data_IF_514331596298
#
_entry.id   IF_514331596298
#
_cell.length_a   1.000
_cell.length_b   1.000
_cell.length_c   1.000
_cell.angle_alpha   90.00
_cell.angle_beta   90.00
_cell.angle_gamma   90.00
#
_symmetry.space_group_name_H-M   'P 1'
#
loop_
_entity.id
_entity.type
_entity.pdbx_description
1 polymer ?
#
# COMPACT_ATOMS: atom_id res chain seq x y z
N UNK A 1 27.91 -33.37 -24.46
CA UNK A 1 28.33 -32.02 -24.04
C UNK A 1 29.41 -31.21 -24.89
N UNK A 2 28.08 -29.93 -24.97
CA UNK A 2 28.90 -28.92 -26.01
C UNK A 2 29.18 -27.72 -24.57
N UNK A 3 30.52 -28.10 -24.93
CA UNK A 3 31.04 -26.34 -24.18
C UNK A 3 31.55 -25.45 -24.83
N UNK A 4 31.08 -24.15 -24.07
CA UNK A 4 31.16 -22.87 -24.77
C UNK A 4 32.64 -22.72 -25.34
N UNK A 5 32.33 -22.68 -26.56
CA UNK A 5 33.37 -21.84 -27.21
C UNK A 5 34.07 -20.34 -26.62
N UNK A 6 33.50 -19.53 -26.62
CA UNK A 6 33.64 -18.44 -25.90
C UNK A 6 32.81 -17.89 -24.36
N UNK A 7 33.72 -17.37 -23.60
CA UNK A 7 32.83 -17.82 -22.33
C UNK A 7 31.39 -16.85 -22.17
N UNK A 8 30.89 -16.44 -23.33
CA UNK A 8 29.30 -15.75 -22.80
C UNK A 8 28.61 -16.11 -23.44
N UNK A 9 28.96 -17.90 -23.65
CA UNK A 9 27.67 -18.79 -24.69
C UNK A 9 27.45 -20.12 -23.64
N UNK A 10 26.36 -19.89 -23.43
CA UNK A 10 26.06 -21.25 -22.55
C UNK A 10 26.34 -22.44 -22.58
N UNK A 11 27.14 -23.23 -21.55
CA UNK A 11 26.94 -24.47 -21.58
C UNK A 11 25.92 -25.72 -22.17
N UNK A 12 25.92 -26.35 -22.80
CA UNK A 12 24.61 -27.22 -23.36
C UNK A 12 24.95 -28.63 -23.48
N UNK A 13 23.86 -29.47 -22.98
CA UNK A 13 24.08 -31.28 -22.93
C UNK A 13 22.91 -31.45 -23.52
N UNK A 14 23.23 -32.11 -24.77
CA UNK A 14 22.30 -32.97 -24.94
C UNK A 14 21.74 -34.19 -24.47
N UNK A 15 20.48 -34.68 -24.53
CA UNK A 15 19.72 -35.08 -23.42
C UNK A 15 18.58 -36.33 -24.43
N UNK A 16 18.50 -37.30 -24.28
CA UNK A 16 17.71 -38.38 -25.32
C UNK A 16 17.06 -39.23 -24.26
N UNK A 17 15.52 -38.99 -24.70
CA UNK A 17 14.99 -40.52 -23.82
C UNK A 17 13.77 -40.66 -24.90
N UNK A 18 12.86 -41.69 -24.35
CA UNK A 18 12.04 -42.78 -25.77
C UNK A 18 11.32 -41.25 -26.52
N UNK A 19 10.74 -40.12 -25.99
CA UNK A 19 10.07 -39.76 -26.18
C UNK A 19 10.51 -38.29 -27.05
N UNK A 20 12.13 -38.32 -27.32
CA UNK A 20 13.02 -37.05 -28.20
C UNK A 20 14.51 -36.40 -27.73
N UNK A 21 14.82 -35.35 -28.16
CA UNK A 21 15.98 -35.07 -27.69
C UNK A 21 15.46 -33.45 -26.75
N UNK A 22 16.53 -33.40 -26.39
CA UNK A 22 16.14 -31.99 -25.35
C UNK A 22 17.77 -31.78 -25.04
N UNK A 23 17.53 -30.40 -25.19
CA UNK A 23 19.19 -29.67 -24.87
C UNK A 23 19.20 -29.02 -23.37
N UNK A 24 19.59 -29.44 -22.68
CA UNK A 24 19.74 -28.38 -21.23
C UNK A 24 21.36 -27.37 -21.43
N UNK A 25 20.60 -26.31 -20.92
CA UNK A 25 21.50 -24.87 -21.54
C UNK A 25 21.74 -24.15 -19.55
N UNK A 26 22.90 -23.94 -19.62
CA UNK A 26 23.70 -23.56 -18.47
C UNK A 26 24.44 -22.24 -18.66
N UNK A 27 23.91 -20.99 -18.67
CA UNK A 27 25.02 -19.92 -18.20
C UNK A 27 25.56 -19.60 -17.15
N UNK A 28 26.85 -19.54 -17.33
CA UNK A 28 27.79 -19.49 -16.12
C UNK A 28 28.42 -20.76 -15.16
N UNK A 29 28.35 -21.56 -15.82
CA UNK A 29 28.18 -23.11 -15.22
C UNK A 29 29.96 -23.47 -15.38
N UNK A 30 30.40 -24.28 -14.59
CA UNK A 30 31.93 -25.09 -14.73
C UNK A 30 31.61 -26.10 -14.68
N UNK A 31 32.38 -26.45 -16.29
CA UNK A 31 33.00 -27.23 -16.85
C UNK A 31 32.47 -28.58 -16.19
N UNK A 32 33.64 -29.05 -15.09
CA UNK A 32 33.94 -29.87 -14.21
C UNK A 32 32.42 -29.79 -13.24
N UNK A 33 31.66 -29.18 -12.94
CA UNK A 33 31.04 -29.10 -12.06
C UNK A 33 29.44 -30.29 -12.67
N UNK A 34 29.53 -29.74 -14.48
CA UNK A 34 28.78 -30.10 -14.95
C UNK A 34 28.83 -31.72 -15.71
N UNK A 35 29.93 -31.73 -15.52
CA UNK A 35 30.47 -33.37 -15.94
C UNK A 35 30.17 -34.71 -15.33
N UNK A 36 30.23 -33.64 -13.82
CA UNK A 36 29.90 -34.48 -12.81
C UNK A 36 28.46 -34.79 -12.28
N UNK A 37 27.65 -34.00 -12.69
CA UNK A 37 26.10 -34.14 -12.19
C UNK A 37 25.30 -34.41 -13.63
N UNK A 38 26.03 -34.81 -14.76
CA UNK A 38 24.89 -35.06 -16.15
C UNK A 38 27.12 -35.83 -16.41
N UNK A 39 26.96 -37.00 -16.29
CA UNK A 39 27.85 -37.53 -16.89
C UNK A 39 27.21 -38.30 -18.47
N UNK A 40 27.98 -38.94 -18.97
CA UNK A 40 27.70 -38.94 -20.51
C UNK A 40 27.62 -40.59 -20.27
N UNK A 41 26.66 -40.45 -20.94
CA UNK A 41 25.87 -42.58 -20.97
C UNK A 41 24.84 -42.91 -19.08
N UNK A 42 24.71 -41.79 -18.63
CA UNK A 42 23.98 -42.46 -17.63
C UNK A 42 22.83 -41.22 -17.59
N UNK A 43 21.59 -42.07 -17.16
CA UNK A 43 20.63 -41.26 -17.39
C UNK A 43 20.42 -40.91 -15.71
N UNK A 44 19.63 -39.75 -16.32
CA UNK A 44 19.37 -38.71 -15.06
C UNK A 44 17.59 -37.97 -14.99
N UNK A 45 17.14 -37.86 -13.97
CA UNK A 45 15.72 -37.23 -14.00
C UNK A 45 16.25 -35.61 -13.55
N UNK A 46 15.50 -34.94 -14.36
CA UNK A 46 15.23 -33.17 -14.75
C UNK A 46 14.17 -32.82 -14.61
N UNK A 47 14.41 -31.72 -13.79
CA UNK A 47 12.89 -31.11 -13.42
C UNK A 47 12.96 -29.39 -13.88
N UNK A 48 12.20 -28.67 -14.65
CA UNK A 48 12.59 -27.18 -14.57
C UNK A 48 11.41 -26.60 -16.02
N UNK A 49 11.58 -25.38 -16.01
CA UNK A 49 10.59 -24.94 -17.56
C UNK A 49 11.40 -25.44 -18.86
N UNK A 50 10.45 -26.16 -19.61
CA UNK A 50 10.69 -26.38 -20.97
C UNK A 50 10.48 -25.18 -21.95
N UNK A 51 11.36 -24.90 -22.54
CA UNK A 51 11.17 -23.86 -23.28
C UNK A 51 11.47 -23.88 -25.08
N UNK A 52 10.36 -23.58 -25.92
CA UNK A 52 11.16 -23.68 -27.18
C UNK A 52 12.35 -23.16 -27.71
N UNK A 53 13.50 -23.09 -28.13
CA UNK A 53 14.07 -22.14 -29.04
C UNK A 53 14.42 -22.54 -29.99
N UNK A 54 14.67 -21.91 -31.28
CA UNK A 54 14.99 -22.27 -32.59
C UNK A 54 14.88 -23.30 -33.07
N UNK A 55 13.73 -24.08 -32.69
CA UNK A 55 12.67 -25.13 -33.12
C UNK A 55 13.27 -26.22 -32.53
N UNK A 56 14.61 -26.24 -31.09
CA UNK A 56 14.88 -26.89 -30.49
C UNK A 56 14.29 -27.28 -29.01
N UNK A 57 13.72 -28.47 -28.17
CA UNK A 57 13.29 -28.09 -26.88
C UNK A 57 14.50 -28.07 -26.14
N UNK A 58 14.48 -27.15 -24.84
CA UNK A 58 15.46 -27.09 -24.28
C UNK A 58 14.70 -26.59 -23.01
N UNK A 59 15.82 -27.11 -21.99
CA UNK A 59 15.45 -26.59 -20.46
C UNK A 59 16.33 -25.80 -20.09
N UNK A 60 16.24 -24.52 -19.67
CA UNK A 60 17.54 -23.42 -18.88
C UNK A 60 17.85 -23.65 -17.80
N UNK A 61 18.74 -24.12 -16.68
CA UNK A 61 19.15 -23.97 -15.69
C UNK A 61 18.31 -24.87 -15.09
N UNK A 62 17.84 -26.71 -14.81
CA UNK A 62 17.14 -27.37 -14.47
C UNK A 62 17.30 -26.95 -12.77
N UNK A 63 15.72 -26.86 -12.56
CA UNK A 63 15.72 -26.71 -10.88
C UNK A 63 16.44 -28.16 -9.88
N UNK A 64 16.35 -29.50 -10.66
CA UNK A 64 16.71 -30.27 -10.24
C UNK A 64 17.40 -31.22 -10.98
N UNK A 65 18.63 -31.84 -10.70
CA UNK A 65 19.19 -33.16 -11.42
C UNK A 65 19.43 -34.07 -10.24
N UNK A 66 18.64 -35.44 -10.52
CA UNK A 66 18.73 -36.05 -9.77
C UNK A 66 19.24 -37.67 -10.83
N UNK A 67 19.44 -38.55 -9.77
CA UNK A 67 19.51 -40.03 -10.53
C UNK A 67 17.81 -40.31 -9.85
N UNK A 68 18.10 -41.42 -11.02
CA UNK A 68 16.82 -42.29 -10.84
C UNK A 68 16.52 -43.09 -9.66
N UNK A 69 17.36 -43.49 -8.50
CA UNK A 69 17.54 -44.14 -7.39
C UNK A 69 16.70 -43.27 -6.52
N UNK A 70 17.35 -41.57 -6.65
CA UNK A 70 16.24 -40.70 -5.86
C UNK A 70 15.27 -39.99 -6.22
N UNK A 71 14.57 -40.38 -7.01
CA UNK A 71 12.99 -39.94 -7.38
C UNK A 71 12.44 -40.02 -6.17
N UNK A 72 12.61 -40.73 -4.90
CA UNK A 72 11.10 -40.38 -3.82
C UNK A 72 11.85 -39.84 -2.93
N UNK A 73 12.98 -39.00 -3.16
CA UNK A 73 13.45 -38.16 -2.80
C UNK A 73 12.80 -36.76 -2.66
N UNK A 74 12.43 -36.67 -4.12
CA UNK A 74 12.28 -35.24 -5.01
C UNK A 74 10.86 -35.01 -4.41
N UNK A 75 11.08 -33.35 -4.17
CA UNK A 75 9.14 -33.13 -3.54
C UNK A 75 8.49 -33.34 -4.68
N UNK A 76 6.92 -33.40 -4.56
CA UNK A 76 6.47 -33.18 -5.54
C UNK A 76 5.92 -31.67 -5.99
N UNK A 77 6.08 -30.96 -4.52
CA UNK A 77 5.27 -29.75 -4.13
C UNK A 77 6.52 -29.08 -3.30
N UNK A 78 7.08 -27.82 -4.13
CA UNK A 78 8.26 -27.38 -3.65
C UNK A 78 7.89 -25.90 -3.12
N UNK A 79 7.87 -24.88 -1.92
CA UNK A 79 7.74 -23.69 -1.11
C UNK A 79 9.19 -22.61 -2.70
N UNK A 80 8.62 -21.75 -3.41
CA UNK A 80 9.12 -20.80 -3.80
C UNK A 80 9.23 -19.52 -3.38
N UNK A 81 10.13 -18.90 -3.34
CA UNK A 81 10.65 -17.78 -2.34
C UNK A 81 11.34 -16.72 -3.29
N UNK A 82 10.67 -15.23 -3.16
CA UNK A 82 11.41 -14.49 -3.76
C UNK A 82 12.66 -14.33 -3.50
N UNK A 83 13.86 -14.12 -4.69
CA UNK A 83 14.71 -13.99 -4.83
C UNK A 83 15.75 -12.84 -4.87
N UNK A 84 16.66 -12.16 -4.36
CA UNK A 84 17.87 -10.98 -4.47
C UNK A 84 18.73 -11.38 -5.07
N UNK A 85 19.30 -10.40 -5.81
CA UNK A 85 20.64 -10.55 -6.70
C UNK A 85 21.60 -10.96 -5.50
N UNK A 86 22.41 -12.46 -6.13
CA UNK A 86 23.42 -13.17 -5.39
C UNK A 86 22.94 -13.82 -4.42
N UNK A 87 21.79 -14.33 -4.45
CA UNK A 87 20.95 -15.43 -3.25
C UNK A 87 20.26 -16.32 -4.18
N UNK A 88 20.75 -17.83 -4.36
CA UNK A 88 20.24 -18.37 -4.82
C UNK A 88 19.18 -19.56 -4.11
N UNK A 89 18.47 -20.30 -5.24
CA UNK A 89 17.21 -20.88 -4.24
C UNK A 89 17.76 -21.43 -3.04
N UNK A 90 18.47 -22.91 -3.51
CA UNK A 90 18.58 -23.71 -2.53
C UNK A 90 19.30 -23.54 -0.91
N UNK A 91 20.32 -22.36 -0.82
CA UNK A 91 21.01 -21.84 0.50
C UNK A 91 19.45 -20.98 1.00
N UNK A 92 18.62 -20.45 0.57
CA UNK A 92 17.74 -19.82 0.98
C UNK A 92 16.33 -20.87 1.61
N UNK A 93 15.99 -21.75 1.18
CA UNK A 93 14.77 -22.68 0.90
C UNK A 93 15.77 -24.01 2.96
N UNK A 94 17.34 -23.73 2.24
CA UNK A 94 17.54 -24.54 3.35
C UNK A 94 17.40 -24.02 4.64
N UNK A 95 18.14 -22.26 4.77
CA UNK A 95 17.46 -21.46 5.52
C UNK A 95 16.64 -21.06 6.72
N UNK A 96 15.22 -21.30 5.61
CA UNK A 96 13.83 -20.96 5.78
C UNK A 96 13.47 -22.60 6.23
N UNK A 97 13.54 -23.74 6.01
CA UNK A 97 13.01 -24.77 6.75
C UNK A 97 14.42 -25.10 7.79
N UNK A 98 15.37 -24.41 8.18
CA UNK A 98 15.96 -24.53 9.48
C UNK A 98 15.70 -23.81 10.67
N UNK A 99 14.80 -22.45 10.16
CA UNK A 99 14.14 -21.29 11.04
C UNK A 99 13.28 -21.69 11.77
N UNK A 100 12.03 -22.44 10.46
CA UNK A 100 10.37 -23.00 10.60
C UNK A 100 10.71 -24.22 11.45
N UNK A 101 11.57 -25.01 11.82
CA UNK A 101 12.35 -26.10 12.71
C UNK A 101 12.20 -25.40 13.92
N UNK A 102 12.92 -23.92 13.97
CA UNK A 102 13.35 -23.48 15.51
C UNK A 102 12.24 -22.27 16.06
N UNK A 103 11.49 -22.32 15.14
CA UNK A 103 9.90 -21.89 15.48
C UNK A 103 9.29 -22.30 16.62
N UNK A 104 9.25 -21.72 18.27
CA UNK A 104 8.79 -22.14 19.06
C UNK A 104 7.05 -21.92 19.32
N UNK A 105 6.27 -22.57 19.83
CA UNK A 105 4.56 -22.02 19.37
C UNK A 105 4.33 -20.64 20.35
N UNK A 106 4.12 -19.77 20.14
CA UNK A 106 3.34 -18.56 20.93
C UNK A 106 2.11 -18.97 21.34
N UNK A 107 1.49 -18.30 22.61
CA UNK A 107 0.60 -18.07 23.23
C UNK A 107 -0.43 -18.06 21.96
N UNK A 108 -1.54 -18.54 22.17
CA UNK A 108 -2.60 -18.13 21.09
C UNK A 108 -3.44 -16.59 21.71
N UNK A 109 -4.00 -16.15 21.13
CA UNK A 109 -4.12 -14.38 21.37
C UNK A 109 -5.18 -14.71 20.61
N UNK A 110 -6.53 -14.96 19.80
CA UNK A 110 -6.98 -14.98 19.55
C UNK A 110 -8.47 -15.89 20.21
N UNK A 111 -9.74 -15.51 20.15
CA UNK A 111 -10.76 -15.71 20.71
C UNK A 111 -11.03 -17.60 20.49
N UNK A 112 -10.72 -18.34 21.60
CA UNK A 112 -10.85 -19.74 21.19
C UNK A 112 -12.25 -20.61 21.19
N UNK A 113 -13.42 -19.74 20.83
CA UNK A 113 -14.82 -20.03 20.15
C UNK A 113 -14.64 -19.76 19.21
N UNK A 114 -13.94 -18.70 18.43
CA UNK A 114 -13.67 -18.54 17.45
C UNK A 114 -12.80 -19.78 16.57
N UNK A 115 -11.59 -19.90 17.00
CA UNK A 115 -11.02 -20.99 16.55
C UNK A 115 -11.26 -22.02 16.28
N UNK A 116 -12.09 -22.55 17.11
CA UNK A 116 -12.98 -23.74 17.09
C UNK A 116 -13.93 -23.40 16.47
N UNK A 117 -14.27 -22.91 16.00
CA UNK A 117 -15.74 -22.98 15.08
C UNK A 117 -15.14 -22.76 13.92
N UNK A 118 -13.63 -21.83 13.36
CA UNK A 118 -13.49 -21.97 12.33
C UNK A 118 -12.67 -23.38 12.10
N UNK A 119 -12.42 -23.90 13.27
CA UNK A 119 -11.26 -25.30 12.74
C UNK A 119 -9.97 -24.52 12.66
N UNK A 120 -9.79 -23.66 12.84
CA UNK A 120 -8.36 -23.11 12.62
C UNK A 120 -7.23 -23.42 13.21
N UNK A 121 -6.05 -23.79 12.93
CA UNK A 121 -5.07 -24.58 13.43
C UNK A 121 -3.76 -23.75 13.95
N UNK A 122 -3.31 -24.49 15.15
CA UNK A 122 -2.35 -23.61 15.98
C UNK A 122 -1.80 -22.93 15.31
N UNK A 123 -1.15 -21.56 15.07
CA UNK A 123 -0.07 -20.63 14.89
C UNK A 123 0.77 -21.08 14.17
N UNK A 124 1.73 -22.24 14.91
CA UNK A 124 2.78 -22.91 14.63
C UNK A 124 2.62 -24.12 13.48
N UNK A 125 1.64 -24.53 13.57
CA UNK A 125 1.33 -26.00 12.81
C UNK A 125 0.91 -25.52 11.62
N UNK A 126 0.10 -23.69 11.62
CA UNK A 126 -0.36 -23.28 9.91
C UNK A 126 1.25 -22.59 9.65
N UNK A 127 1.85 -22.41 10.66
CA UNK A 127 3.36 -21.88 9.74
C UNK A 127 3.85 -22.91 9.23
N UNK A 128 4.14 -23.86 9.87
CA UNK A 128 4.71 -25.15 9.19
C UNK A 128 4.47 -26.15 7.94
N UNK A 129 3.27 -26.15 7.70
CA UNK A 129 2.25 -26.39 6.81
C UNK A 129 2.62 -26.05 5.34
N UNK A 130 2.57 -24.54 5.96
CA UNK A 130 2.65 -23.34 4.24
C UNK A 130 3.91 -23.28 4.07
N UNK A 131 5.17 -23.99 4.96
CA UNK A 131 6.07 -23.97 4.33
C UNK A 131 6.96 -25.65 3.84
N UNK A 132 6.23 -26.46 4.28
CA UNK A 132 6.09 -27.80 4.22
C UNK A 132 4.78 -28.18 3.23
N UNK A 133 4.20 -27.96 2.19
CA UNK A 133 3.33 -28.43 1.65
C UNK A 133 4.07 -29.67 1.18
N UNK A 134 3.11 -30.54 1.39
CA UNK A 134 2.64 -32.37 1.01
C UNK A 134 2.15 -32.81 -0.21
N UNK A 135 1.24 -31.96 -0.69
CA UNK A 135 0.25 -32.26 -1.89
C UNK A 135 -0.36 -30.98 -1.93
N UNK A 136 -0.79 -31.01 -3.28
CA UNK A 136 -2.02 -29.85 -4.44
C UNK A 136 -3.09 -29.13 -3.29
N UNK A 137 -4.20 -29.93 -2.36
CA UNK A 137 -4.75 -29.66 -1.88
C UNK A 137 -4.03 -28.28 -0.44
N UNK A 138 -2.90 -28.64 -0.42
CA UNK A 138 -1.97 -27.84 0.80
C UNK A 138 -1.91 -26.33 -0.12
N UNK A 139 -1.59 -26.05 -1.14
CA UNK A 139 -1.83 -25.23 -2.18
C UNK A 139 -2.68 -24.18 -2.35
N UNK A 140 -3.99 -24.79 -2.02
CA UNK A 140 -4.93 -24.01 -1.98
C UNK A 140 -5.26 -22.48 -0.71
N UNK A 141 -5.33 -21.62 -1.77
CA UNK A 141 -5.53 -20.47 -0.94
C UNK A 141 -7.00 -20.54 0.08
N UNK A 142 -7.98 -21.65 -0.11
CA UNK A 142 -8.94 -21.30 0.76
C UNK A 142 -8.30 -22.75 2.23
N UNK A 143 -7.15 -23.57 2.24
CA UNK A 143 -6.15 -23.97 3.22
C UNK A 143 -6.99 -23.67 4.49
N UNK A 144 -6.84 -24.56 5.65
CA UNK A 144 -6.70 -23.49 6.97
C UNK A 144 -5.44 -23.12 7.62
N UNK A 145 -4.61 -23.88 7.07
CA UNK A 145 -3.54 -23.02 7.62
C UNK A 145 -2.94 -21.78 6.99
N UNK A 146 -3.07 -21.50 5.50
CA UNK A 146 -3.32 -20.25 5.28
C UNK A 146 -4.16 -19.21 5.40
N UNK A 147 -5.47 -19.90 5.69
CA UNK A 147 -6.55 -18.97 6.31
C UNK A 147 -6.30 -18.34 7.58
N UNK A 148 -5.47 -18.81 8.39
CA UNK A 148 -5.02 -19.03 9.49
C UNK A 148 -3.92 -17.29 9.37
N UNK A 149 -2.95 -17.85 8.96
CA UNK A 149 -1.97 -16.60 8.92
C UNK A 149 -2.29 -15.79 8.06
N UNK A 150 -3.27 -15.54 6.75
CA UNK A 150 -3.72 -14.55 6.31
C UNK A 150 -5.02 -13.91 7.16
N UNK A 151 -5.34 -14.54 8.25
CA UNK A 151 -6.39 -13.74 8.77
C UNK A 151 -5.41 -13.22 10.33
N UNK A 152 -4.59 -13.49 10.97
CA UNK A 152 -3.12 -13.31 11.80
C UNK A 152 -3.20 -11.95 11.22
N UNK A 153 -2.39 -11.92 10.57
CA UNK A 153 -1.55 -10.80 9.53
C UNK A 153 -2.94 -9.91 9.62
N UNK A 154 -4.03 -9.78 8.68
CA UNK A 154 -5.11 -8.64 8.74
C UNK A 154 -5.58 -8.22 9.98
N UNK A 155 -5.82 -9.15 10.85
CA UNK A 155 -6.62 -8.74 12.24
C UNK A 155 -4.82 -7.76 12.88
N UNK A 156 -4.02 -8.25 12.87
CA UNK A 156 -2.79 -7.44 13.60
C UNK A 156 -2.80 -5.92 13.07
N UNK A 157 -3.49 -5.70 11.93
CA UNK A 157 -2.95 -4.62 10.73
C UNK A 157 -4.02 -3.99 11.28
N UNK A 158 -5.20 -4.06 11.19
CA UNK A 158 -6.95 -3.18 11.73
C UNK A 158 -5.97 -3.24 13.16
N UNK A 159 -5.79 -4.00 14.15
CA UNK A 159 -5.46 -3.55 15.51
C UNK A 159 -4.62 -2.41 15.69
N UNK A 160 -3.60 -2.60 14.59
CA UNK A 160 -2.63 -1.16 14.97
C UNK A 160 -2.76 -0.46 14.43
N UNK A 161 -3.61 -0.37 13.14
CA UNK A 161 -4.19 0.28 12.74
C UNK A 161 -5.42 1.41 13.93
N UNK A 162 -6.48 0.35 14.46
CA UNK A 162 -7.42 1.04 15.43
C UNK A 162 -6.37 2.02 16.67
N UNK A 163 -5.33 1.06 17.09
CA UNK A 163 -4.42 1.53 18.39
C UNK A 163 -4.12 3.15 17.68
N UNK A 164 -3.70 3.02 16.86
CA UNK A 164 -3.00 4.54 16.25
C UNK A 164 -4.17 5.88 16.16
N UNK A 165 -5.23 5.80 15.75
CA UNK A 165 -6.59 6.29 15.37
C UNK A 165 -7.17 6.60 16.86
N UNK A 166 -7.24 5.65 18.08
CA UNK A 166 -6.98 5.76 19.40
C UNK A 166 -6.30 6.48 19.93
N UNK A 167 -4.95 6.48 19.75
CA UNK A 167 -4.34 7.07 20.43
C UNK A 167 -4.17 8.63 19.52
N UNK A 168 -4.30 9.26 18.48
CA UNK A 168 -4.58 10.10 17.73
C UNK A 168 -5.83 10.59 18.25
N UNK A 169 -7.44 10.42 18.49
CA UNK A 169 -8.35 10.28 19.02
C UNK A 169 -8.02 10.87 20.51
N UNK A 170 -7.21 10.37 21.30
CA UNK A 170 -6.92 10.89 22.47
C UNK A 170 -6.60 12.24 22.87
N UNK A 171 -5.72 13.25 21.92
CA UNK A 171 -5.05 14.18 21.42
C UNK A 171 -6.36 15.14 21.77
N UNK A 172 -6.65 16.64 22.51
CA UNK A 172 -7.51 17.82 22.60
C UNK A 172 -7.44 18.28 20.95
N UNK A 173 -8.69 18.16 19.99
CA UNK A 173 -8.96 19.25 19.38
C UNK A 173 -9.75 20.11 19.88
N UNK A 174 -9.64 21.02 18.49
CA UNK A 174 -10.43 22.25 18.78
C UNK A 174 -11.87 22.02 18.24
N UNK A 175 -12.45 22.61 19.42
CA UNK A 175 -14.30 22.64 19.13
C UNK A 175 -14.74 23.63 18.48
N UNK A 176 -15.34 23.01 16.80
CA UNK A 176 -15.26 23.61 15.56
C UNK A 176 -16.92 23.46 15.60
N UNK A 177 -18.00 24.39 16.63
CA UNK A 177 -18.89 24.60 16.38
C UNK A 177 -19.53 25.51 15.63
N UNK A 178 -21.18 25.32 15.34
CA UNK A 178 -21.77 25.92 14.20
C UNK A 178 -21.60 27.44 15.45
N UNK A 179 -21.65 28.26 14.53
CA UNK A 179 -20.95 30.01 15.01
C UNK A 179 -22.00 30.85 14.24
N UNK A 180 -21.75 30.65 12.81
CA UNK A 180 -22.94 31.58 11.56
C UNK A 180 -23.62 30.66 10.71
N UNK A 181 -24.64 31.09 9.77
CA UNK A 181 -24.86 30.20 8.85
C UNK A 181 -24.63 30.61 7.18
N UNK A 182 -22.96 30.36 7.71
CA UNK A 182 -21.98 30.25 5.97
C UNK A 182 -21.97 28.77 5.73
N UNK A 183 -22.65 27.97 5.87
CA UNK A 183 -22.23 26.35 5.25
C UNK A 183 -23.94 26.72 5.04
N UNK A 184 -25.26 26.86 5.83
CA UNK A 184 -26.43 27.04 5.11
C UNK A 184 -26.66 27.87 3.88
N UNK A 185 -25.93 29.07 4.37
CA UNK A 185 -26.09 29.95 3.05
C UNK A 185 -24.89 29.53 1.40
N UNK A 186 -23.89 29.09 1.93
CA UNK A 186 -23.49 27.88 0.92
C UNK A 186 -24.16 26.95 -0.12
N UNK A 187 -25.21 25.90 1.30
CA UNK A 187 -25.75 25.08 0.27
C UNK A 187 -26.68 25.34 -0.20
N UNK A 188 -27.88 26.95 0.19
CA UNK A 188 -28.62 27.42 -0.92
C UNK A 188 -28.03 28.30 -1.93
N UNK A 189 -27.06 28.73 -2.06
CA UNK A 189 -26.51 29.04 -3.32
C UNK A 189 -25.93 27.95 -4.18
N UNK A 190 -26.55 26.31 -3.84
CA UNK A 190 -25.53 25.57 -4.67
C UNK A 190 -26.61 25.43 -5.81
N UNK A 191 -26.14 25.14 -7.33
CA UNK A 191 -26.57 25.56 -8.38
C UNK A 191 -27.18 23.55 -8.50
N UNK A 192 -27.28 22.74 -7.75
CA UNK A 192 -27.88 21.52 -7.30
C UNK A 192 -28.17 21.74 -5.87
N UNK A 193 -29.01 20.23 -5.56
CA UNK A 193 -29.01 19.87 -4.55
C UNK A 193 -28.32 18.85 -3.89
N UNK A 194 -27.99 18.40 -2.47
CA UNK A 194 -27.17 17.65 -2.23
C UNK A 194 -27.75 16.12 -2.39
N UNK A 195 -27.31 15.50 -2.43
CA UNK A 195 -27.52 13.84 -2.06
C UNK A 195 -27.68 13.27 -0.74
N UNK A 196 -29.09 12.35 -0.62
CA UNK A 196 -28.84 12.46 0.80
C UNK A 196 -27.58 11.94 2.01
N UNK A 197 -26.72 11.35 0.48
CA UNK A 197 -25.66 10.29 1.30
C UNK A 197 -24.39 11.80 1.73
N UNK A 198 -24.74 12.70 0.90
CA UNK A 198 -23.70 14.01 0.82
C UNK A 198 -24.24 14.70 2.09
N UNK A 199 -25.29 14.90 1.98
CA UNK A 199 -25.90 15.34 3.10
C UNK A 199 -25.49 14.34 4.53
N UNK A 200 -25.57 13.65 4.96
CA UNK A 200 -25.34 12.86 6.02
C UNK A 200 -24.49 12.37 6.60
N UNK A 201 -23.26 12.33 5.16
CA UNK A 201 -21.84 12.62 5.43
C UNK A 201 -21.20 14.31 6.04
N UNK A 202 -21.75 14.90 5.27
CA UNK A 202 -21.83 16.36 5.74
C UNK A 202 -22.12 16.54 7.65
N UNK A 203 -23.62 16.25 7.72
CA UNK A 203 -23.94 15.81 9.18
C UNK A 203 -23.05 15.47 10.16
N UNK A 204 -22.23 13.93 9.41
CA UNK A 204 -21.03 13.29 10.45
C UNK A 204 -19.95 14.07 10.67
N UNK A 205 -19.49 14.56 10.02
CA UNK A 205 -17.72 15.36 9.62
C UNK A 205 -18.70 16.84 10.52
N UNK A 206 -19.74 17.53 10.35
CA UNK A 206 -20.04 18.73 11.16
C UNK A 206 -20.14 17.86 12.80
N UNK A 207 -20.19 16.98 13.41
CA UNK A 207 -20.62 16.57 14.56
C UNK A 207 -19.26 15.92 15.07
N UNK A 208 -18.14 15.55 14.05
CA UNK A 208 -17.22 14.97 14.83
C UNK A 208 -16.27 16.52 14.42
N UNK A 209 -16.28 17.18 14.16
CA UNK A 209 -15.74 18.72 14.10
C UNK A 209 -16.56 19.54 15.65
N UNK A 210 -17.43 19.47 16.08
CA UNK A 210 -18.27 19.88 17.43
C UNK A 210 -17.09 19.07 18.38
N UNK A 211 -16.69 18.06 18.45
CA UNK A 211 -16.51 17.05 19.61
C UNK A 211 -14.95 17.73 20.08
N UNK A 212 -14.35 17.64 21.34
CA UNK A 212 -13.29 18.46 21.90
C UNK A 212 -12.13 17.34 21.68
N UNK A 213 -11.97 16.47 20.50
CA UNK A 213 -11.65 15.80 20.09
C UNK A 213 -10.76 16.20 18.66
N UNK A 214 -9.72 15.52 18.62
CA UNK A 214 -9.25 15.69 16.96
C UNK A 214 -9.94 14.83 16.04
N UNK A 215 -10.69 15.29 15.16
CA UNK A 215 -11.40 14.78 13.82
C UNK A 215 -10.20 14.12 12.97
N UNK A 216 -10.13 12.56 12.87
CA UNK A 216 -9.70 11.89 11.55
C UNK A 216 -10.79 11.05 10.90
N UNK A 217 -11.11 12.03 9.78
CA UNK A 217 -12.01 11.07 8.80
C UNK A 217 -11.95 11.00 7.34
N UNK A 218 -12.33 9.69 7.21
CA UNK A 218 -11.96 8.92 5.96
C UNK A 218 -13.43 9.30 5.12
N UNK A 219 -13.33 10.62 3.68
CA UNK A 219 -14.71 10.46 3.35
C UNK A 219 -14.58 9.45 1.53
N UNK A 220 -15.04 9.27 1.96
CA UNK A 220 -15.17 7.78 0.43
C UNK A 220 -16.41 7.57 -0.24
N UNK A 221 -15.68 8.10 -1.77
CA UNK A 221 -17.14 7.83 -2.66
C UNK A 221 -16.09 7.96 -3.97
N UNK A 222 -17.47 7.37 -4.92
CA UNK A 222 -16.60 7.30 -5.96
C UNK A 222 -16.63 8.63 -6.89
N UNK A 223 -15.71 8.74 -8.48
CA UNK A 223 -15.65 9.79 -9.04
C UNK A 223 -16.38 10.09 -9.23
N UNK A 224 -16.50 11.61 -9.04
CA UNK A 224 -18.00 12.51 -9.70
C UNK A 224 -18.95 12.21 -8.55
N UNK A 225 -18.95 11.65 -7.46
CA UNK A 225 -19.61 11.54 -6.30
C UNK A 225 -20.26 13.26 -5.44
N UNK A 226 -19.04 14.00 -5.79
CA UNK A 226 -19.34 15.54 -5.10
C UNK A 226 -18.30 15.76 -4.16
N UNK A 227 -17.37 14.38 -3.60
CA UNK A 227 -16.73 14.72 -2.51
C UNK A 227 -16.13 16.08 -1.85
N UNK A 228 -15.78 17.01 -3.17
CA UNK A 228 -14.98 18.24 -3.46
C UNK A 228 -16.26 19.28 -2.69
N UNK A 229 -17.29 18.94 -3.18
CA UNK A 229 -18.17 19.94 -2.21
C UNK A 229 -18.75 19.37 -0.37
N UNK A 230 -18.83 18.03 -0.64
CA UNK A 230 -18.72 17.87 1.01
C UNK A 230 -17.57 18.58 1.56
N UNK A 231 -16.37 18.23 1.15
CA UNK A 231 -14.92 19.49 1.86
C UNK A 231 -15.23 20.40 2.18
N UNK A 232 -15.38 21.40 0.61
CA UNK A 232 -15.86 22.51 1.15
C UNK A 232 -16.66 23.26 2.17
N UNK A 233 -17.44 22.67 2.13
CA UNK A 233 -18.85 23.02 3.27
C UNK A 233 -18.17 22.99 4.36
N UNK A 234 -17.69 21.69 4.96
CA UNK A 234 -16.73 21.34 6.06
C UNK A 234 -15.65 22.55 6.38
N UNK A 235 -14.84 22.51 5.21
CA UNK A 235 -13.89 24.04 5.34
C UNK A 235 -14.78 25.43 6.05
N UNK A 236 -15.88 25.47 5.07
CA UNK A 236 -16.54 27.01 5.69
C UNK A 236 -17.04 26.96 7.13
N UNK A 237 -17.04 25.57 7.70
CA UNK A 237 -17.36 25.18 9.29
C UNK A 237 -16.11 25.88 9.89
N UNK A 238 -14.83 25.68 9.44
CA UNK A 238 -13.65 26.47 10.34
C UNK A 238 -13.61 27.56 9.97
N UNK A 239 -14.20 28.44 8.57
CA UNK A 239 -14.13 29.44 8.36
C UNK A 239 -15.04 30.40 9.46
N UNK A 240 -16.22 30.14 9.78
CA UNK A 240 -17.28 30.56 10.21
C UNK A 240 -16.63 31.13 11.93
N UNK A 241 -15.60 30.22 12.41
CA UNK A 241 -14.88 30.11 13.46
C UNK A 241 -14.06 31.40 13.63
N UNK A 242 -13.55 31.91 12.45
CA UNK A 242 -12.51 32.68 11.91
C UNK A 242 -10.87 31.99 11.75
N UNK A 243 -11.06 30.65 12.10
CA UNK A 243 -9.78 29.83 11.37
C UNK A 243 -10.07 29.62 10.10
N UNK A 244 -8.60 29.20 9.82
CA UNK A 244 -8.20 28.70 8.32
C UNK A 244 -8.47 27.45 8.18
N UNK A 245 -8.59 26.99 7.07
CA UNK A 245 -8.66 25.63 6.01
C UNK A 245 -7.45 25.38 5.07
N UNK A 246 -6.82 24.13 4.88
CA UNK A 246 -6.40 23.81 4.03
C UNK A 246 -6.79 22.63 3.07
N UNK A 247 -6.60 22.55 1.92
CA UNK A 247 -7.03 21.24 1.11
C UNK A 247 -5.40 21.21 0.18
N UNK A 248 -4.92 19.92 0.10
CA UNK A 248 -3.61 19.91 -0.27
C UNK A 248 -4.41 18.46 -1.50
N UNK A 249 -4.06 18.80 -2.85
CA UNK A 249 -4.28 17.58 -3.68
C UNK A 249 -2.49 17.20 -4.20
N UNK A 250 -2.44 16.17 -4.96
CA UNK A 250 -1.64 15.24 -4.72
C UNK A 250 -0.72 15.78 -6.10
N UNK A 251 -1.56 16.36 -7.17
CA UNK A 251 -0.62 17.40 -8.39
C UNK A 251 -1.02 18.39 -8.84
N UNK A 252 -0.58 19.58 -9.35
CA UNK A 252 -0.76 20.62 -9.53
C UNK A 252 -1.85 21.18 -10.24
N UNK A 253 -2.49 20.41 -11.26
CA UNK A 253 -3.00 19.90 -12.00
C UNK A 253 -4.58 19.76 -11.09
N UNK A 254 -4.34 18.85 -9.92
CA UNK A 254 -5.58 18.65 -9.29
C UNK A 254 -6.03 19.67 -8.21
N UNK A 255 -4.89 20.63 -8.07
CA UNK A 255 -5.08 21.41 -6.99
C UNK A 255 -5.69 22.65 -7.76
N UNK A 256 -5.06 23.30 -9.50
CA UNK A 256 -6.00 23.75 -9.91
C UNK A 256 -7.69 23.63 -10.43
N UNK A 257 -7.87 22.35 -10.62
CA UNK A 257 -9.41 21.77 -10.73
C UNK A 257 -10.56 22.28 -9.43
N UNK A 258 -9.25 21.91 -7.88
CA UNK A 258 -10.36 22.22 -6.66
C UNK A 258 -10.29 23.75 -6.82
N UNK A 259 -9.03 24.49 -6.88
CA UNK A 259 -9.01 26.13 -6.59
C UNK A 259 -10.07 26.48 -7.88
N UNK A 260 -10.39 26.12 -8.70
CA UNK A 260 -11.40 26.63 -9.55
C UNK A 260 -12.92 26.61 -9.14
N UNK A 261 -13.02 25.06 -8.72
CA UNK A 261 -14.72 24.79 -8.34
C UNK A 261 -14.74 25.28 -6.81
N UNK A 262 -14.00 25.39 -6.14
CA UNK A 262 -14.38 26.14 -4.67
C UNK A 262 -13.94 27.49 -4.46
N UNK A 263 -13.42 28.11 -5.65
CA UNK A 263 -13.39 29.36 -5.64
C UNK A 263 -14.52 30.23 -6.26
N UNK A 264 -15.60 29.24 -7.14
CA UNK A 264 -16.62 29.80 -7.78
C UNK A 264 -17.65 29.74 -6.84
N UNK A 265 -17.60 28.35 -5.79
CA UNK A 265 -18.37 28.70 -4.53
C UNK A 265 -18.45 29.34 -3.83
N UNK A 266 -17.06 29.89 -3.31
CA UNK A 266 -16.74 30.50 -2.32
C UNK A 266 -16.95 31.99 -2.58
N UNK A 267 -17.03 32.47 -3.78
CA UNK A 267 -18.12 33.29 -4.03
C UNK A 267 -18.86 33.86 -3.49
N UNK A 268 -19.72 33.22 -3.97
CA UNK A 268 -21.37 33.43 -3.39
C UNK A 268 -21.54 33.23 -1.75
N UNK A 269 -20.56 32.82 -0.94
CA UNK A 269 -20.42 33.38 0.47
C UNK A 269 -19.39 34.56 0.67
N UNK A 270 -18.43 35.07 0.20
CA UNK A 270 -17.92 35.83 0.53
C UNK A 270 -16.40 35.28 0.56
N UNK A 271 -15.86 34.38 0.65
CA UNK A 271 -14.85 33.61 1.35
C UNK A 271 -13.56 33.87 0.33
N UNK A 272 -12.56 34.35 0.79
CA UNK A 272 -11.35 33.99 0.07
C UNK A 272 -10.69 32.57 0.00
N UNK A 273 -10.40 32.14 -1.08
CA UNK A 273 -9.73 31.02 -1.80
C UNK A 273 -8.14 31.49 -2.21
N UNK A 274 -7.36 30.39 -2.15
CA UNK A 274 -6.27 30.81 -2.78
C UNK A 274 -5.96 29.70 -3.06
N UNK A 275 -4.64 29.60 -4.39
CA UNK A 275 -3.82 28.72 -4.18
C UNK A 275 -2.61 28.51 -3.67
N UNK A 276 -1.76 27.48 -3.47
CA UNK A 276 0.19 27.55 -2.96
C UNK A 276 0.48 26.23 -3.91
N UNK A 277 1.26 26.49 -5.04
CA UNK A 277 1.55 25.71 -6.00
C UNK A 277 3.36 25.47 -5.35
N UNK A 278 4.16 24.53 -5.89
CA UNK A 278 5.32 24.74 -6.28
C UNK A 278 6.08 25.58 -7.32
N UNK A 279 5.51 26.24 -8.32
CA UNK A 279 5.57 26.63 -8.95
C UNK A 279 5.90 28.80 -8.73
N UNK A 280 4.85 28.86 -7.64
CA UNK A 280 4.93 30.00 -7.14
C UNK A 280 5.87 30.55 -6.82
N UNK A 281 7.00 31.39 -7.07
CA UNK A 281 7.99 32.04 -7.13
C UNK A 281 8.51 33.63 -6.70
N UNK A 282 9.63 33.87 -5.72
CA UNK A 282 9.57 35.16 -5.33
C UNK A 282 8.51 35.93 -4.92
N UNK A 283 8.36 37.57 -5.48
CA UNK A 283 7.59 38.63 -4.91
C UNK A 283 6.41 38.08 -4.87
N UNK A 284 5.54 37.26 -5.83
CA UNK A 284 4.34 36.46 -6.00
C UNK A 284 3.83 35.47 -4.72
N UNK A 285 5.01 35.01 -4.52
CA UNK A 285 4.48 33.49 -3.21
C UNK A 285 4.95 34.39 -1.81
N UNK A 286 5.53 35.43 -1.86
CA UNK A 286 6.09 36.45 -0.33
C UNK A 286 5.04 36.93 -0.34
N UNK A 287 3.90 37.50 -1.40
CA UNK A 287 2.30 37.84 -1.26
C UNK A 287 1.88 37.19 -0.69
N UNK A 288 1.55 36.31 -1.23
CA UNK A 288 1.05 35.03 -1.09
C UNK A 288 0.78 34.59 0.19
N UNK A 289 2.23 34.62 1.10
CA UNK A 289 2.46 33.71 2.36
C UNK A 289 2.18 34.70 3.42
N UNK A 290 2.02 36.05 2.89
CA UNK A 290 1.91 37.36 4.14
C UNK A 290 0.50 37.51 4.11
N UNK A 291 -0.73 37.21 3.15
CA UNK A 291 -1.90 36.97 2.97
C UNK A 291 -2.37 36.29 3.78
N UNK A 292 -1.55 34.87 3.65
CA UNK A 292 -1.84 33.63 4.72
C UNK A 292 -1.66 33.73 6.04
N UNK A 293 -0.31 34.27 6.43
CA UNK A 293 -0.10 34.59 7.88
C UNK A 293 -1.30 35.46 7.90
N UNK A 294 -1.54 36.48 7.65
CA UNK A 294 -2.85 37.59 8.11
C UNK A 294 -3.87 37.24 8.56
N UNK A 295 -4.37 36.33 8.21
CA UNK A 295 -5.67 35.25 8.11
C UNK A 295 -6.57 35.87 6.91
N UNK A 296 -5.97 36.70 5.77
CA UNK A 296 -7.02 37.55 4.82
C UNK A 296 -7.36 36.18 4.13
N UNK A 297 -6.75 35.07 4.07
CA UNK A 297 -7.05 34.11 3.09
C UNK A 297 -7.68 32.97 4.19
N UNK A 298 -8.64 32.50 3.47
CA UNK A 298 -9.58 31.65 4.58
C UNK A 298 -9.69 30.13 4.26
N UNK A 299 -9.27 29.96 2.72
CA UNK A 299 -9.12 28.40 2.34
C UNK A 299 -7.88 28.61 1.77
N UNK A 300 -7.11 27.63 1.86
CA UNK A 300 -5.81 27.23 0.76
C UNK A 300 -5.66 26.18 0.62
N UNK A 301 -5.59 26.15 -1.15
CA UNK A 301 -5.70 25.02 -1.78
C UNK A 301 -4.14 25.22 -2.58
N UNK A 302 -3.57 23.44 -2.26
CA UNK A 302 -2.46 23.55 -3.02
C UNK A 302 -1.48 22.64 -3.40
N UNK A 303 -0.48 21.78 -3.24
CA UNK A 303 0.20 20.67 -3.50
C UNK A 303 1.29 20.46 -2.20
N UNK A 304 2.03 19.46 -1.85
CA UNK A 304 2.95 19.61 -1.04
C UNK A 304 3.64 20.86 -0.56
N UNK A 305 3.62 21.94 -1.30
CA UNK A 305 4.29 23.26 -1.23
C UNK A 305 3.57 23.88 0.48
N UNK A 306 2.58 22.97 0.76
CA UNK A 306 1.55 23.89 1.77
C UNK A 306 2.49 22.65 3.02
N UNK A 307 2.95 22.00 3.22
CA UNK A 307 3.85 21.32 3.99
C UNK A 307 5.71 22.46 4.34
N UNK A 308 5.98 22.84 3.42
CA UNK A 308 7.34 24.00 3.39
C UNK A 308 6.66 24.73 4.58
N UNK A 309 8.28 24.33 5.03
CA UNK A 309 8.89 25.24 6.68
C UNK A 309 8.79 26.97 6.84
N UNK A 310 8.06 27.14 5.36
CA UNK A 310 8.28 28.66 4.74
C UNK A 310 6.81 29.22 5.18
N UNK A 311 5.60 28.28 5.18
CA UNK A 311 3.99 27.96 4.62
C UNK A 311 3.69 28.37 6.49
N UNK A 312 3.24 29.61 6.49
CA UNK A 312 2.63 29.67 8.06
C UNK A 312 1.65 30.10 7.93
N UNK A 313 0.61 29.50 8.93
CA UNK A 313 -1.01 30.09 8.38
C UNK A 313 -1.43 30.72 10.06
N UNK A 314 -2.01 31.80 10.15
CA UNK A 314 -2.96 32.26 11.05
C UNK A 314 -3.31 31.56 12.24
N UNK A 315 -4.22 30.84 12.15
CA UNK A 315 -4.80 30.04 12.30
C UNK A 315 -5.49 28.67 11.61
N UNK A 316 -4.40 27.83 11.63
CA UNK A 316 -5.19 26.76 10.85
C UNK A 316 -6.28 25.89 11.53
N UNK A 317 -7.18 25.38 11.48
CA UNK A 317 -8.11 24.47 12.09
C UNK A 317 -8.51 23.23 11.62
N UNK A 318 -8.72 23.55 9.99
CA UNK A 318 -9.17 21.95 9.24
C UNK A 318 -7.94 22.16 8.06
N UNK A 319 -7.39 20.74 7.94
CA UNK A 319 -6.36 19.82 6.86
C UNK A 319 -7.52 18.93 5.92
N UNK A 320 -7.73 19.04 5.05
CA UNK A 320 -8.37 17.97 3.79
C UNK A 320 -7.64 17.17 2.88
N UNK A 321 -7.07 16.23 2.99
CA UNK A 321 -6.18 15.40 1.83
C UNK A 321 -7.18 15.03 0.92
N UNK A 322 -6.86 15.07 -0.51
CA UNK A 322 -7.75 14.21 -1.87
C UNK A 322 -6.40 13.74 -1.79
N UNK A 323 -6.97 12.20 -2.35
CA UNK A 323 -6.52 11.21 -2.81
C UNK A 323 -5.21 10.55 -2.15
N UNK A 324 -5.02 10.71 -0.48
CA UNK A 324 -4.94 10.44 0.39
C UNK A 324 -3.69 9.17 0.30
N UNK A 325 -3.96 8.48 -0.65
CA UNK A 325 -3.06 7.01 -0.76
C UNK A 325 -1.76 7.32 -1.70
N UNK A 326 -1.30 8.37 -2.52
CA UNK A 326 -0.36 8.81 -3.17
C UNK A 326 0.57 9.82 -2.15
N UNK A 327 0.38 9.83 -0.76
CA UNK A 327 0.88 10.65 0.42
C UNK A 327 1.78 9.90 0.96
N UNK A 328 2.35 9.82 1.64
CA UNK A 328 3.59 9.08 2.47
C UNK A 328 2.94 9.28 3.88
N UNK A 329 3.00 8.22 4.96
CA UNK A 329 2.21 8.73 6.61
C UNK A 329 3.07 10.11 7.08
N UNK A 330 4.19 10.06 6.82
CA UNK A 330 5.30 11.48 6.94
C UNK A 330 4.42 13.07 6.66
N UNK A 331 4.09 12.81 5.79
CA UNK A 331 3.51 14.09 4.77
C UNK A 331 2.14 14.22 5.54
N UNK A 332 1.65 13.50 5.64
CA UNK A 332 0.12 13.65 5.95
C UNK A 332 0.38 14.00 7.85
N UNK A 333 1.49 13.87 8.40
CA UNK A 333 1.13 14.43 9.76
C UNK A 333 1.75 15.66 9.57
N UNK A 334 2.90 15.78 8.86
CA UNK A 334 3.29 17.20 8.63
C UNK A 334 2.67 18.42 8.80
N UNK A 335 1.12 17.82 8.03
CA UNK A 335 0.04 19.10 7.84
C UNK A 335 -1.05 19.48 9.51
N UNK A 336 -0.96 18.50 9.90
CA UNK A 336 -1.89 18.32 10.92
C UNK A 336 -0.72 19.21 12.24
N UNK A 337 0.56 19.26 12.18
CA UNK A 337 1.43 19.77 13.11
C UNK A 337 1.57 21.11 12.47
N UNK A 338 1.00 21.52 11.79
CA UNK A 338 1.10 23.41 11.41
C UNK A 338 -0.28 24.00 12.38
N UNK A 339 -0.93 23.26 13.10
CA UNK A 339 -1.98 23.67 13.71
C UNK A 339 -1.79 23.07 14.95
N UNK A 340 -1.70 23.77 15.92
CA UNK A 340 -1.37 23.48 16.63
C UNK A 340 -2.52 22.91 17.77
N UNK A 341 -4.22 22.62 17.05
CA UNK A 341 -4.97 21.63 17.21
C UNK A 341 -5.77 21.61 15.69
N UNK A 342 -5.23 21.41 14.75
CA UNK A 342 -6.15 21.26 13.47
C UNK A 342 -6.43 19.80 13.18
N UNK A 343 -7.54 19.65 13.01
CA UNK A 343 -8.45 18.67 12.49
C UNK A 343 -7.94 18.12 11.01
#
# INVERSE_FOLDING_TARGET
>A
HNPPKIRRLPYRVSCQDDTGLMELVFFHARKDYIEKVLPIGQTRIVSGKVEHFKGNVQMSHPDHIIKPSEIENLLTVEPVYPLTAGLTAKPLTKAIKNSVKMAMPLPEWQDPAWLTKNKSPAWLEALQKVHEPENDDDLSALHPARKRLAFDELLADQLALSIVRRTHRKKAGRVIAKHADLVERAIASLPFRLTNSQTNSLKEILKDMAEPLRMLRLLQGDVGSGKTVVAFLAMLRAVEIGAQAALMAPTEVLARQHFETISELAKSVGVNVSILTGRDKGKIREKLLSRIVSGEISIVIGTHALFQKDVKFNDLALAVIDEQHRFGVHQRLMLTDKGEAAD
#
